data_IF_143770641566
#
_entry.id   IF_143770641566
#
_cell.length_a   1.000
_cell.length_b   1.000
_cell.length_c   1.000
_cell.angle_alpha   90.00
_cell.angle_beta   90.00
_cell.angle_gamma   90.00
#
_symmetry.space_group_name_H-M   'P 1'
#
loop_
_entity.id
_entity.type
_entity.pdbx_description
1 polymer ?
#
# COMPACT_ATOMS: atom_id res chain seq x y z
N UNK A 1 -1.62 11.16 13.27
CA UNK A 1 -2.86 9.80 13.38
C UNK A 1 -1.58 8.53 12.58
N UNK A 2 -1.62 7.94 13.94
CA UNK A 2 -0.73 6.66 13.93
C UNK A 2 -0.82 5.50 13.11
N UNK A 3 0.58 5.45 11.77
CA UNK A 3 0.23 4.69 10.84
C UNK A 3 -0.60 2.91 11.67
N UNK A 4 -0.11 2.78 12.67
CA UNK A 4 -0.66 1.04 13.09
C UNK A 4 -2.07 1.63 13.29
N UNK A 5 -2.46 2.49 13.67
CA UNK A 5 -4.46 2.62 13.77
C UNK A 5 -4.64 2.48 12.60
N UNK A 6 -4.60 2.71 11.64
CA UNK A 6 -4.87 2.90 10.26
C UNK A 6 -4.94 1.02 9.78
N UNK A 7 -3.99 0.70 9.86
CA UNK A 7 -3.61 -0.60 9.82
C UNK A 7 -4.87 -1.22 10.44
N UNK A 8 -4.96 -1.10 11.79
CA UNK A 8 -5.61 -1.51 12.55
C UNK A 8 -7.68 -1.47 12.10
N UNK A 9 -8.21 -0.36 11.18
CA UNK A 9 -9.51 -0.25 11.18
C UNK A 9 -9.72 -1.01 9.94
N UNK A 10 -8.26 -1.30 9.02
CA UNK A 10 -8.63 -2.10 7.75
C UNK A 10 -8.59 -3.16 8.09
N UNK A 11 -8.06 -3.95 8.90
CA UNK A 11 -8.48 -5.33 9.32
C UNK A 11 -9.95 -5.43 9.96
N UNK A 12 -10.44 -4.50 10.57
CA UNK A 12 -11.69 -4.40 11.17
C UNK A 12 -12.95 -3.91 9.65
N UNK A 13 -12.43 -3.36 8.70
CA UNK A 13 -13.19 -2.81 7.45
C UNK A 13 -13.21 -4.36 6.80
N UNK A 14 -12.26 -5.48 6.68
CA UNK A 14 -11.95 -6.30 6.33
C UNK A 14 -11.39 -6.14 4.67
N UNK A 15 -10.77 -4.68 4.54
CA UNK A 15 -9.76 -4.27 3.47
C UNK A 15 -8.18 -4.41 3.71
N UNK A 16 -7.93 -4.85 4.93
CA UNK A 16 -6.35 -5.73 5.02
C UNK A 16 -5.89 -6.40 4.15
N UNK A 17 -4.62 -6.13 3.79
CA UNK A 17 -4.46 -7.29 2.49
C UNK A 17 -4.28 -6.63 1.43
N UNK A 18 -5.31 -5.62 0.63
CA UNK A 18 -5.87 -5.43 -0.95
C UNK A 18 -5.13 -3.59 -0.89
N UNK A 19 -4.58 -3.72 -2.63
CA UNK A 19 -4.37 -2.25 -2.63
C UNK A 19 -5.50 -1.13 -2.64
N UNK A 20 -5.06 -0.40 -1.76
CA UNK A 20 -5.93 1.00 -1.83
C UNK A 20 -5.97 1.22 -3.06
N UNK A 21 -5.28 1.55 -4.24
CA UNK A 21 -5.30 1.69 -5.84
C UNK A 21 -6.02 1.03 -6.44
N UNK A 22 -5.85 -0.36 -6.96
CA UNK A 22 -6.48 -1.47 -7.95
C UNK A 22 -7.05 -2.04 -6.77
N UNK A 23 -7.43 -2.37 -5.40
CA UNK A 23 -8.19 -2.96 -5.13
C UNK A 23 -7.70 -4.53 -5.26
N UNK A 24 -6.46 -4.68 -5.57
CA UNK A 24 -5.78 -6.50 -5.89
C UNK A 24 -5.58 -6.71 -4.29
N UNK A 25 -4.84 -7.80 -4.47
CA UNK A 25 -4.35 -8.71 -3.57
C UNK A 25 -2.76 -8.10 -3.29
N UNK A 26 -2.50 -7.72 -2.20
CA UNK A 26 -1.27 -7.47 -1.61
C UNK A 26 -0.46 -8.82 -1.51
N UNK A 27 0.87 -9.06 -2.23
CA UNK A 27 1.82 -10.27 -1.72
C UNK A 27 2.10 -10.50 0.07
N UNK A 28 1.33 -11.60 -0.16
CA UNK A 28 1.79 -12.20 1.85
C UNK A 28 3.26 -11.87 2.19
N UNK A 29 3.75 -12.30 1.12
CA UNK A 29 5.66 -12.10 1.41
C UNK A 29 5.48 -10.16 1.85
N UNK A 30 5.32 -9.72 1.36
CA UNK A 30 5.02 -8.20 1.68
C UNK A 30 4.87 -7.76 2.76
N UNK A 31 3.93 -7.90 3.14
CA UNK A 31 2.93 -8.13 4.02
C UNK A 31 3.56 -8.17 5.30
N UNK A 32 4.14 -9.45 5.44
CA UNK A 32 5.06 -9.92 6.03
C UNK A 32 6.05 -8.76 7.04
N UNK A 33 7.24 -8.41 5.51
CA UNK A 33 8.09 -7.86 5.76
C UNK A 33 7.69 -6.14 6.10
N UNK A 34 6.20 -6.00 5.88
CA UNK A 34 5.93 -4.74 5.79
C UNK A 34 4.04 -4.60 6.14
N UNK A 35 4.10 -4.95 7.36
CA UNK A 35 2.58 -5.03 7.61
C UNK A 35 1.22 -3.80 7.73
N UNK A 36 2.51 -2.67 7.71
CA UNK A 36 1.42 -1.16 7.35
C UNK A 36 1.27 -0.97 5.88
N UNK A 37 1.98 -1.70 5.07
CA UNK A 37 1.97 -1.68 3.71
C UNK A 37 0.33 -1.36 3.03
N UNK A 38 0.37 -0.39 2.03
CA UNK A 38 -1.33 -0.18 1.45
C UNK A 38 -1.10 -0.67 0.40
N UNK A 39 -0.35 -0.67 -0.28
CA UNK A 39 -0.47 -0.81 -1.89
C UNK A 39 0.27 -2.03 -2.43
N UNK A 40 0.01 -2.66 -3.60
CA UNK A 40 0.30 -3.78 -3.75
C UNK A 40 1.78 -3.11 -4.78
N UNK A 41 2.70 -4.26 -5.11
CA UNK A 41 4.50 -3.39 -5.64
C UNK A 41 4.14 -2.74 -6.66
N UNK A 42 3.26 -3.48 -7.89
CA UNK A 42 2.88 -2.44 -9.15
C UNK A 42 2.53 -1.04 -8.58
N UNK A 43 1.80 -1.10 -7.79
CA UNK A 43 0.82 0.14 -7.69
C UNK A 43 1.74 1.34 -7.00
N UNK A 44 2.75 0.48 -6.34
CA UNK A 44 3.64 1.26 -5.63
C UNK A 44 4.70 2.23 -6.14
N UNK A 45 5.42 1.30 -7.82
CA UNK A 45 6.17 1.42 -8.56
C UNK A 45 6.01 2.66 -9.39
N UNK A 46 4.44 2.17 -9.71
CA UNK A 46 3.96 3.28 -10.74
C UNK A 46 3.76 4.96 -9.96
N UNK A 47 3.67 4.41 -8.79
CA UNK A 47 3.98 5.63 -7.65
C UNK A 47 5.16 6.42 -7.70
N UNK A 48 5.96 5.56 -7.82
CA UNK A 48 7.45 6.41 -7.46
C UNK A 48 7.96 6.13 -9.03
N UNK A 49 7.28 6.07 -10.23
CA UNK A 49 7.86 6.15 -11.28
C UNK A 49 7.21 7.70 -11.64
N UNK A 50 5.70 8.07 -11.05
CA UNK A 50 5.32 9.35 -11.40
C UNK A 50 6.04 10.24 -10.54
N UNK A 51 6.15 9.76 -9.71
CA UNK A 51 6.92 10.67 -9.07
C UNK A 51 8.28 11.84 -8.92
N UNK A 52 9.03 10.27 -9.78
CA UNK A 52 10.26 10.71 -10.20
C UNK A 52 10.37 11.43 -11.95
N UNK A 53 9.27 10.92 -12.75
CA UNK A 53 8.94 12.34 -13.72
C UNK A 53 8.34 13.86 -13.35
N UNK A 54 7.62 13.48 -12.21
CA UNK A 54 7.21 15.26 -11.57
C UNK A 54 8.23 16.05 -11.12
N UNK A 55 9.64 15.39 -11.43
CA UNK A 55 10.77 16.04 -10.05
C UNK A 55 11.83 16.53 -11.12
N UNK A 56 11.43 16.41 -12.41
CA UNK A 56 12.50 16.96 -12.79
C UNK A 56 11.81 17.97 -13.97
N UNK A 57 10.74 18.40 -13.49
CA UNK A 57 10.23 19.52 -14.28
C UNK A 57 10.11 20.91 -13.24
#
# INVERSE_FOLDING_TARGET
MNKINKALQRIENNDYGYCEETGEEINVKRLMARPIATLSLEAQERHERKERTMRDE
#
